data_IF_302116143153
#
_entry.id   IF_302116143153
#
_cell.length_a   1.000
_cell.length_b   1.000
_cell.length_c   1.000
_cell.angle_alpha   90.00
_cell.angle_beta   90.00
_cell.angle_gamma   90.00
#
_symmetry.space_group_name_H-M   'P 1'
#
loop_
_entity.id
_entity.type
_entity.pdbx_description
1 polymer ?
#
# COMPACT_ATOMS: atom_id res chain seq x y z
N UNK A 1 0.53 11.62 -36.27
CA UNK A 1 -0.67 11.64 -36.50
C UNK A 1 -1.54 10.54 -35.21
N UNK A 2 -2.66 11.67 -34.38
CA UNK A 2 -2.96 11.31 -33.04
C UNK A 2 -4.04 10.20 -33.12
N UNK A 3 -3.96 8.95 -32.44
CA UNK A 3 -5.16 8.10 -31.78
C UNK A 3 -5.72 8.71 -30.58
N UNK A 4 -6.94 8.88 -30.69
CA UNK A 4 -7.86 9.15 -29.68
C UNK A 4 -8.43 7.67 -29.36
N UNK A 5 -7.97 6.68 -28.32
CA UNK A 5 -8.23 6.02 -28.04
C UNK A 5 -9.39 5.92 -27.00
N UNK A 6 -10.67 6.20 -27.63
CA UNK A 6 -12.25 6.34 -26.61
C UNK A 6 -12.28 5.20 -25.56
N UNK A 7 -12.61 5.57 -24.74
CA UNK A 7 -12.66 5.01 -23.65
C UNK A 7 -13.95 4.22 -22.88
N UNK A 8 -14.44 3.33 -24.44
CA UNK A 8 -15.48 2.75 -24.05
C UNK A 8 -15.30 0.97 -23.62
N UNK A 9 -14.32 0.31 -23.81
CA UNK A 9 -13.75 -0.44 -23.32
C UNK A 9 -13.48 -0.83 -21.78
N UNK A 10 -13.46 -0.45 -21.19
CA UNK A 10 -13.11 0.01 -19.66
C UNK A 10 -14.29 -0.39 -18.82
N UNK A 11 -15.60 -0.30 -19.50
CA UNK A 11 -16.72 -0.03 -18.39
C UNK A 11 -17.73 -1.38 -18.96
N UNK A 12 -17.22 -2.28 -18.97
CA UNK A 12 -18.45 -3.35 -18.87
C UNK A 12 -17.68 -4.56 -18.61
N UNK A 13 -16.23 -4.71 -17.79
CA UNK A 13 -15.90 -6.20 -17.25
C UNK A 13 -15.94 -6.11 -16.01
N UNK A 14 -16.41 -4.82 -15.06
CA UNK A 14 -16.45 -4.78 -13.84
C UNK A 14 -17.28 -5.49 -12.91
N UNK A 15 -18.26 -6.29 -13.62
CA UNK A 15 -19.35 -7.63 -12.98
C UNK A 15 -18.60 -8.92 -13.12
N UNK A 16 -17.85 -9.14 -14.02
CA UNK A 16 -17.48 -10.51 -14.05
C UNK A 16 -16.17 -11.02 -14.00
N UNK A 17 -15.33 -10.23 -13.21
CA UNK A 17 -13.74 -11.12 -13.31
C UNK A 17 -12.90 -11.20 -14.20
N UNK A 18 -13.20 -10.46 -15.37
CA UNK A 18 -12.25 -10.91 -16.99
C UNK A 18 -12.12 -9.36 -17.36
N UNK A 19 -11.78 -8.28 -16.89
CA UNK A 19 -11.16 -6.89 -16.94
C UNK A 19 -9.92 -6.86 -16.94
N UNK A 20 -8.93 -6.59 -17.98
CA UNK A 20 -7.92 -5.98 -18.25
C UNK A 20 -8.07 -4.32 -17.83
N UNK A 21 -6.85 -4.06 -16.99
CA UNK A 21 -6.65 -2.58 -16.36
C UNK A 21 -5.08 -1.88 -17.10
N UNK A 22 -4.99 -0.89 -17.23
CA UNK A 22 -3.64 -0.63 -17.45
C UNK A 22 -3.58 0.50 -16.45
N UNK A 23 -2.24 0.37 -16.06
CA UNK A 23 -1.37 1.23 -15.26
C UNK A 23 -0.26 1.73 -16.20
N UNK A 24 -0.45 2.98 -16.33
CA UNK A 24 0.38 3.57 -17.23
C UNK A 24 0.96 2.82 -18.93
N UNK A 25 2.23 2.75 -18.83
CA UNK A 25 2.01 1.56 -20.17
C UNK A 25 1.56 -0.27 -20.29
N UNK A 26 1.82 -0.25 -19.11
CA UNK A 26 1.35 -2.18 -18.47
C UNK A 26 0.28 -2.45 -18.54
N UNK A 27 -0.03 -3.77 -18.87
CA UNK A 27 -1.22 -4.09 -19.35
C UNK A 27 -1.42 -5.36 -18.06
N UNK A 28 -2.47 -5.29 -17.37
CA UNK A 28 -2.68 -6.36 -16.41
C UNK A 28 -3.43 -7.04 -16.64
N UNK A 29 -4.28 -8.25 -16.16
CA UNK A 29 -5.53 -8.86 -16.01
C UNK A 29 -6.03 -9.06 -14.75
N UNK A 30 -7.52 -8.52 -14.59
CA UNK A 30 -8.25 -9.01 -13.31
C UNK A 30 -7.96 -10.40 -12.87
N UNK A 31 -7.41 -11.07 -11.93
CA UNK A 31 -7.37 -12.38 -11.61
C UNK A 31 -8.74 -12.82 -10.81
N UNK A 32 -8.80 -12.04 -9.52
CA UNK A 32 -9.76 -12.03 -8.35
C UNK A 32 -9.68 -11.50 -7.29
N UNK A 33 -11.01 -10.36 -6.85
CA UNK A 33 -10.20 -9.80 -5.57
C UNK A 33 -9.80 -10.25 -4.19
N UNK A 34 -8.75 -9.92 -3.56
CA UNK A 34 -8.62 -10.03 -2.32
C UNK A 34 -9.32 -10.05 -1.35
N UNK A 35 -9.28 -8.11 -1.29
CA UNK A 35 -10.13 -7.59 0.20
C UNK A 35 -11.13 -6.12 -0.18
N UNK A 36 -11.77 -5.58 0.47
CA UNK A 36 -12.58 -4.18 0.12
C UNK A 36 -12.49 -3.91 1.41
N UNK A 37 -12.65 -2.53 1.40
CA UNK A 37 -12.66 -1.58 2.23
C UNK A 37 -13.51 -0.37 1.87
N UNK A 38 -14.23 0.52 2.54
CA UNK A 38 -14.97 1.47 2.49
C UNK A 38 -15.15 2.40 0.82
N UNK A 39 -13.79 2.66 0.45
CA UNK A 39 -13.77 3.07 -1.27
C UNK A 39 -12.67 2.37 -2.06
N UNK A 40 -12.56 1.38 -1.37
CA UNK A 40 -11.00 0.66 -1.93
C UNK A 40 -10.95 -0.77 -1.79
N UNK A 41 -10.92 -1.33 -2.69
CA UNK A 41 -10.50 -2.84 -3.16
C UNK A 41 -9.34 -3.23 -3.94
N UNK A 42 -8.71 -4.24 -3.39
CA UNK A 42 -7.69 -4.65 -3.73
C UNK A 42 -7.62 -6.42 -4.22
N UNK A 43 -7.23 -6.18 -5.99
CA UNK A 43 -7.51 -7.13 -6.41
C UNK A 43 -5.81 -7.70 -6.64
N UNK A 44 -5.59 -9.31 -7.26
CA UNK A 44 -5.06 -10.01 -7.57
C UNK A 44 -5.08 -9.62 -9.02
N UNK A 45 -4.26 -9.28 -9.54
CA UNK A 45 -3.91 -8.89 -11.25
C UNK A 45 -2.61 -10.06 -11.73
N UNK A 46 -2.61 -10.02 -12.89
CA UNK A 46 -1.69 -10.72 -13.88
C UNK A 46 -1.08 -9.44 -14.77
N UNK A 47 0.79 -9.70 -14.90
CA UNK A 47 0.72 -8.69 -15.67
C UNK A 47 0.83 -9.12 -16.92
N UNK A 48 0.35 -8.86 -18.17
CA UNK A 48 -0.12 -9.10 -19.94
C UNK A 48 0.72 -8.98 -20.44
N UNK A 49 2.21 -9.89 -20.89
CA UNK A 49 3.04 -9.31 -21.38
C UNK A 49 2.95 -9.05 -23.36
N UNK A 50 3.14 -8.25 -23.91
CA UNK A 50 2.96 -8.42 -25.53
C UNK A 50 4.20 -9.42 -26.02
N UNK A 51 3.30 -10.41 -26.78
CA UNK A 51 3.82 -11.55 -27.57
C UNK A 51 4.99 -11.24 -28.34
N UNK A 52 6.07 -9.71 -28.66
CA UNK A 52 7.12 -10.08 -29.16
C UNK A 52 8.11 -8.95 -28.17
N UNK A 53 8.15 -8.75 -26.73
CA UNK A 53 8.91 -7.54 -25.93
C UNK A 53 9.54 -8.72 -24.61
N UNK A 54 10.07 -9.56 -24.77
CA UNK A 54 10.75 -9.39 -23.14
C UNK A 54 11.54 -8.66 -22.38
N UNK A 55 11.48 -7.13 -22.89
CA UNK A 55 12.01 -5.46 -22.84
C UNK A 55 10.88 -5.02 -22.54
N UNK A 56 9.64 -5.18 -22.36
CA UNK A 56 8.62 -4.54 -22.44
C UNK A 56 7.49 -4.45 -21.02
N UNK A 57 7.82 -4.62 -19.85
CA UNK A 57 6.98 -5.36 -18.70
C UNK A 57 7.97 -4.80 -17.27
N UNK A 58 6.88 -4.47 -16.08
CA UNK A 58 7.26 -3.80 -14.89
C UNK A 58 9.01 -4.18 -14.93
N UNK A 59 9.36 -5.21 -15.18
CA UNK A 59 10.76 -5.72 -15.14
C UNK A 59 11.95 -4.59 -15.32
N UNK A 60 11.95 -3.72 -16.40
CA UNK A 60 12.45 -2.99 -17.07
C UNK A 60 12.48 -1.55 -16.33
N UNK A 61 11.42 -1.36 -15.10
CA UNK A 61 11.29 -0.22 -14.30
C UNK A 61 12.14 -0.57 -13.35
N UNK A 62 12.23 -1.65 -13.13
CA UNK A 62 12.99 -2.27 -11.35
C UNK A 62 14.37 -2.92 -11.35
N UNK A 63 15.34 -2.17 -10.90
CA UNK A 63 16.92 -2.48 -10.96
C UNK A 63 16.66 -3.97 -9.83
N UNK A 64 16.02 -3.83 -8.61
CA UNK A 64 15.63 -4.78 -7.54
C UNK A 64 14.43 -5.83 -8.46
N UNK A 65 15.19 -6.87 -8.35
CA UNK A 65 14.23 -7.97 -8.81
C UNK A 65 13.47 -8.50 -8.06
N UNK A 66 13.90 -8.43 -6.58
CA UNK A 66 13.49 -9.32 -5.32
C UNK A 66 11.66 -8.98 -5.07
N UNK A 67 11.52 -7.56 -6.02
CA UNK A 67 10.27 -7.08 -5.71
C UNK A 67 8.76 -7.34 -6.69
N UNK A 68 9.59 -8.54 -7.89
CA UNK A 68 9.01 -8.80 -9.28
C UNK A 68 8.54 -10.34 -9.00
N UNK A 69 7.03 -10.54 -8.94
CA UNK A 69 6.58 -11.99 -9.31
C UNK A 69 7.10 -12.87 -10.33
N UNK A 70 7.75 -13.94 -10.61
CA UNK A 70 8.63 -15.00 -11.16
C UNK A 70 6.99 -15.11 -12.38
N UNK A 71 6.20 -15.26 -11.13
CA UNK A 71 4.53 -15.56 -12.39
C UNK A 71 3.71 -14.30 -13.11
N UNK A 72 4.66 -13.17 -12.97
CA UNK A 72 3.93 -11.86 -13.27
C UNK A 72 2.93 -11.48 -12.13
N UNK A 73 2.41 -11.84 -11.68
CA UNK A 73 1.34 -11.14 -10.14
C UNK A 73 1.51 -10.66 -9.73
N UNK A 74 0.36 -10.01 -9.15
CA UNK A 74 0.75 -8.64 -8.33
C UNK A 74 -0.48 -7.92 -7.55
N UNK A 75 -0.18 -7.74 -6.09
CA UNK A 75 -1.47 -6.85 -5.54
C UNK A 75 -2.23 -5.49 -6.10
N UNK A 76 -3.10 -5.08 -6.81
CA UNK A 76 -3.71 -3.70 -6.93
C UNK A 76 -4.59 -3.41 -5.91
N UNK A 77 -4.37 -2.39 -5.49
CA UNK A 77 -5.28 -1.60 -4.91
C UNK A 77 -5.78 -0.36 -5.98
N UNK A 78 -7.29 -0.67 -5.96
CA UNK A 78 -8.44 0.43 -6.90
C UNK A 78 -8.80 1.10 -5.68
N UNK A 79 -8.71 2.69 -5.88
CA UNK A 79 -9.61 3.71 -5.00
C UNK A 79 -10.47 4.48 -5.68
N UNK A 80 -11.47 4.58 -5.49
CA UNK A 80 -12.99 5.35 -5.96
C UNK A 80 -12.97 6.96 -5.31
N UNK A 81 -12.85 7.82 -6.11
CA UNK A 81 -12.88 9.31 -5.49
C UNK A 81 -14.09 9.95 -6.09
N UNK A 82 -14.61 10.44 -5.00
CA UNK A 82 -15.70 11.32 -4.96
C UNK A 82 -15.07 13.13 -5.20
N UNK A 83 -14.10 13.00 -3.84
CA UNK A 83 -14.23 14.74 -3.43
C UNK A 83 -12.93 14.76 -3.52
N UNK A 84 -12.51 16.12 -3.81
CA UNK A 84 -10.91 16.87 -3.40
C UNK A 84 -10.09 16.30 -2.30
N UNK A 85 -10.68 16.50 -1.37
CA UNK A 85 -10.09 15.83 -0.22
C UNK A 85 -9.77 14.35 -0.06
N UNK A 86 -10.29 13.59 -0.46
CA UNK A 86 -9.87 11.99 -1.06
C UNK A 86 -8.92 12.31 -1.93
N UNK A 87 -9.29 12.89 -3.02
CA UNK A 87 -7.89 12.71 -3.94
C UNK A 87 -6.63 12.94 -3.47
N UNK A 88 -6.56 14.14 -2.67
CA UNK A 88 -5.40 14.82 -1.61
C UNK A 88 -4.63 13.73 -0.78
N UNK A 89 -5.77 13.18 -0.01
CA UNK A 89 -5.44 11.96 0.55
C UNK A 89 -4.88 10.66 -0.08
N UNK A 90 -5.16 10.29 -1.44
CA UNK A 90 -4.56 9.16 -2.41
C UNK A 90 -3.45 9.66 -2.54
N UNK A 91 -3.09 11.09 -3.12
CA UNK A 91 -2.17 11.68 -3.69
C UNK A 91 -1.13 11.59 -2.48
N UNK A 92 -1.04 12.40 -1.23
CA UNK A 92 -0.57 11.61 -0.27
C UNK A 92 0.23 10.21 0.12
N UNK A 93 -0.92 9.42 -0.04
CA UNK A 93 -0.22 8.04 0.19
C UNK A 93 0.54 7.62 -1.01
N UNK A 94 0.31 7.91 -1.97
CA UNK A 94 1.63 7.68 -2.96
C UNK A 94 2.42 8.30 -3.00
N UNK A 95 3.22 9.64 -2.49
CA UNK A 95 3.89 10.34 -2.42
C UNK A 95 4.74 9.68 -0.99
N UNK A 96 3.99 9.41 0.12
CA UNK A 96 4.36 8.40 1.08
C UNK A 96 5.18 7.24 0.62
N UNK A 97 4.45 6.61 -0.06
CA UNK A 97 4.76 5.21 -0.37
C UNK A 97 5.75 5.22 -1.48
N UNK A 98 6.01 6.20 -1.81
CA UNK A 98 6.86 6.21 -2.58
C UNK A 98 8.48 6.73 -2.65
N UNK A 99 8.44 6.74 -0.71
CA UNK A 99 9.51 7.60 -0.90
C UNK A 99 10.58 6.18 -0.10
N UNK A 100 9.83 5.05 0.99
CA UNK A 100 10.83 4.16 1.07
C UNK A 100 11.00 3.32 0.51
N UNK A 101 12.20 2.59 0.62
CA UNK A 101 12.94 1.45 -0.01
C UNK A 101 13.76 0.65 1.10
N UNK A 102 13.16 -0.52 1.75
CA UNK A 102 13.47 -1.43 2.36
C UNK A 102 12.91 -2.82 2.44
N UNK A 103 13.33 -3.71 2.44
CA UNK A 103 12.56 -5.34 2.62
C UNK A 103 11.23 -5.50 3.59
N UNK A 104 11.08 -4.83 4.70
CA UNK A 104 10.16 -4.73 5.72
C UNK A 104 9.04 -4.00 5.35
N UNK A 105 9.12 -2.98 4.51
CA UNK A 105 8.49 -1.89 4.11
C UNK A 105 7.71 -2.57 2.74
N UNK A 106 6.04 -2.75 2.31
CA UNK A 106 5.75 -2.52 1.29
C UNK A 106 6.07 -1.58 -0.14
N UNK A 107 6.70 -1.86 -1.08
CA UNK A 107 7.15 -0.80 -2.05
C UNK A 107 5.90 -1.11 -2.99
N UNK A 108 5.61 0.20 -3.54
CA UNK A 108 4.61 1.22 -4.02
C UNK A 108 5.50 0.74 -5.29
N UNK A 109 4.81 -0.36 -6.81
CA UNK A 109 5.57 -0.16 -7.68
C UNK A 109 5.24 0.16 -9.13
N UNK A 110 4.15 0.20 -9.18
CA UNK A 110 3.62 1.80 -10.08
C UNK A 110 2.33 2.29 -9.68
N UNK A 111 2.30 3.19 -10.42
CA UNK A 111 0.35 4.10 -9.60
C UNK A 111 0.05 4.58 -10.94
N UNK A 112 -1.30 5.11 -10.87
CA UNK A 112 -2.19 5.93 -12.07
C UNK A 112 -3.49 6.52 -11.19
N UNK A 113 -3.51 7.75 -11.29
CA UNK A 113 -4.94 8.30 -11.25
C UNK A 113 -5.39 8.75 -12.44
N UNK A 114 -6.51 7.86 -12.72
CA UNK A 114 -7.67 8.59 -13.73
C UNK A 114 -8.59 8.97 -13.56
N UNK A 115 -8.99 10.24 -14.35
CA UNK A 115 -10.40 10.91 -14.58
C UNK A 115 -11.39 10.14 -15.35
N UNK A 116 -12.25 9.70 -14.46
CA UNK A 116 -13.73 8.93 -14.35
C UNK A 116 -14.67 9.78 -15.19
N UNK A 117 -15.52 8.89 -16.50
CA UNK A 117 -16.35 10.09 -16.66
C UNK A 117 -17.73 9.51 -15.98
N UNK A 118 -18.88 10.41 -15.55
CA UNK A 118 -19.68 10.59 -14.04
C UNK A 118 -20.84 9.41 -15.10
N UNK A 119 -20.98 8.29 -14.38
CA UNK A 119 -21.90 7.50 -14.60
C UNK A 119 -23.75 7.61 -14.14
N UNK A 120 -23.92 7.01 -14.49
CA UNK A 120 -25.63 7.47 -14.37
C UNK A 120 -26.00 6.87 -12.56
N UNK A 121 -25.18 6.02 -12.25
CA UNK A 121 -25.24 5.42 -10.98
C UNK A 121 -24.04 5.65 -10.20
N UNK A 122 -23.57 6.77 -10.61
CA UNK A 122 -22.46 6.92 -9.45
C UNK A 122 -21.31 8.45 -9.40
N UNK A 123 -21.19 8.97 -8.55
CA UNK A 123 -20.78 10.30 -8.42
C UNK A 123 -19.06 10.54 -8.28
N UNK A 124 -18.55 9.32 -8.36
CA UNK A 124 -17.07 9.07 -8.68
C UNK A 124 -16.26 10.28 -9.65
N UNK A 125 -15.62 11.32 -9.38
CA UNK A 125 -14.61 11.84 -10.41
C UNK A 125 -13.53 11.66 -11.25
N UNK A 126 -12.55 10.68 -10.12
CA UNK A 126 -11.39 9.50 -10.42
C UNK A 126 -11.46 8.75 -9.51
N UNK A 127 -10.48 7.61 -10.42
CA UNK A 127 -10.05 6.29 -9.89
C UNK A 127 -8.43 6.33 -9.56
N UNK A 128 -8.19 5.81 -8.55
CA UNK A 128 -6.66 5.58 -8.27
C UNK A 128 -6.33 3.94 -8.52
N UNK A 129 -4.95 3.74 -8.93
CA UNK A 129 -4.42 2.54 -9.11
C UNK A 129 -3.41 2.52 -8.97
N UNK A 130 -2.96 1.79 -7.49
CA UNK A 130 -1.43 1.58 -6.83
C UNK A 130 -1.04 0.15 -7.04
N UNK A 131 -0.28 -0.42 -7.54
CA UNK A 131 0.26 -1.63 -7.76
C UNK A 131 1.39 -2.08 -6.63
N UNK A 132 1.36 -2.88 -6.30
CA UNK A 132 2.60 -3.95 -5.05
C UNK A 132 2.55 -4.99 -5.02
N UNK A 133 4.07 -5.74 -4.72
CA UNK A 133 4.00 -6.90 -4.81
C UNK A 133 3.16 -7.95 -4.57
N UNK A 134 2.60 -9.08 -5.02
CA UNK A 134 1.80 -10.02 -3.78
C UNK A 134 1.76 -11.11 -2.96
N UNK A 135 1.39 -10.94 -1.81
CA UNK A 135 1.50 -11.89 -0.46
C UNK A 135 0.64 -12.59 -0.03
N UNK A 136 0.59 -13.90 -0.93
CA UNK A 136 -0.81 -14.59 -0.74
C UNK A 136 -1.29 -15.29 0.72
N UNK A 137 -0.39 -15.73 1.67
CA UNK A 137 0.12 -15.61 2.58
C UNK A 137 -0.76 -14.50 4.12
N UNK A 138 -1.22 -13.83 3.00
CA UNK A 138 -1.93 -13.10 3.84
C UNK A 138 -1.25 -11.85 5.15
N UNK A 139 -1.79 -11.24 5.93
CA UNK A 139 -1.84 -10.56 6.77
C UNK A 139 -1.58 -11.60 8.37
N UNK A 140 -0.47 -10.64 9.38
CA UNK A 140 -0.37 -11.63 10.60
C UNK A 140 -1.67 -11.56 11.58
N UNK A 141 -2.52 -10.55 11.11
CA UNK A 141 -4.08 -10.95 11.58
C UNK A 141 -4.61 -12.30 11.09
N UNK A 142 -4.94 -12.35 10.15
CA UNK A 142 -5.01 -13.64 8.84
C UNK A 142 -4.64 -14.83 9.60
N UNK A 143 -2.70 -14.68 10.01
CA UNK A 143 -2.46 -15.91 10.58
C UNK A 143 -2.70 -16.43 11.66
N UNK A 144 -2.66 -15.24 12.28
CA UNK A 144 -3.03 -15.45 14.27
C UNK A 144 -4.61 -15.96 13.95
N UNK A 145 -5.22 -15.82 13.16
CA UNK A 145 -7.00 -16.48 13.50
C UNK A 145 -6.88 -18.06 12.70
N UNK A 146 -6.18 -17.98 11.75
CA UNK A 146 -5.81 -19.15 11.40
C UNK A 146 -5.33 -20.36 12.50
N UNK A 147 -4.14 -19.77 12.95
CA UNK A 147 -3.60 -20.63 14.10
C UNK A 147 -4.86 -20.14 15.46
N UNK A 148 -5.26 -19.52 15.63
CA UNK A 148 -6.05 -19.69 17.13
C UNK A 148 -7.34 -20.65 16.88
N UNK A 149 -7.65 -20.91 15.05
CA UNK A 149 -8.54 -21.88 15.04
C UNK A 149 -8.04 -23.27 14.97
N UNK A 150 -6.84 -23.33 14.98
CA UNK A 150 -5.93 -24.85 14.91
C UNK A 150 -5.61 -25.00 16.50
N UNK A 151 -5.78 -24.38 17.76
CA UNK A 151 -5.14 -24.01 18.91
C UNK A 151 -3.91 -24.08 18.51
N UNK A 152 -3.04 -23.59 17.16
CA UNK A 152 -1.73 -23.26 17.67
C UNK A 152 -1.33 -21.91 17.73
N UNK A 153 -0.22 -21.54 17.62
CA UNK A 153 0.80 -20.12 18.00
C UNK A 153 2.67 -20.42 17.13
N UNK A 154 2.28 -18.97 17.35
CA UNK A 154 3.87 -18.75 16.80
C UNK A 154 4.89 -19.71 17.83
N UNK A 155 5.59 -20.01 17.43
CA UNK A 155 7.22 -19.79 18.14
C UNK A 155 7.76 -18.76 18.41
N UNK A 156 8.19 -18.71 19.92
CA UNK A 156 8.64 -17.33 20.33
C UNK A 156 9.62 -17.20 19.26
N UNK A 157 10.46 -18.16 18.46
CA UNK A 157 11.71 -17.74 17.69
C UNK A 157 10.55 -17.24 16.78
N UNK A 158 9.54 -17.61 15.99
CA UNK A 158 9.30 -16.77 14.95
C UNK A 158 8.66 -15.16 15.40
N UNK A 159 8.00 -14.83 16.63
CA UNK A 159 7.75 -13.75 17.10
C UNK A 159 8.70 -12.87 17.41
N UNK A 160 9.90 -13.63 17.67
CA UNK A 160 11.20 -12.27 17.77
C UNK A 160 11.28 -12.15 16.40
N UNK A 161 11.80 -12.71 15.32
CA UNK A 161 11.93 -12.38 14.19
C UNK A 161 10.62 -11.45 13.37
N UNK A 162 9.62 -11.82 13.26
CA UNK A 162 8.31 -10.87 13.11
C UNK A 162 8.64 -9.45 13.65
N UNK A 163 8.96 -8.93 15.40
CA UNK A 163 9.27 -7.97 15.89
C UNK A 163 10.59 -7.35 15.34
N UNK A 164 11.68 -8.36 15.56
CA UNK A 164 13.07 -7.56 14.39
C UNK A 164 12.91 -6.96 13.55
N UNK A 165 11.81 -7.40 12.34
CA UNK A 165 11.85 -7.34 11.02
C UNK A 165 11.09 -5.95 10.76
N UNK A 166 10.11 -6.10 12.06
CA UNK A 166 8.97 -4.98 11.54
C UNK A 166 10.06 -3.51 12.67
N UNK A 167 10.67 -3.84 13.69
CA UNK A 167 11.49 -2.52 14.23
C UNK A 167 12.21 -2.45 12.75
N UNK A 168 12.92 -3.20 12.31
CA UNK A 168 13.64 -3.00 10.92
C UNK A 168 12.90 -1.71 9.90
N UNK A 169 11.70 -2.04 9.37
CA UNK A 169 10.94 -1.33 8.86
C UNK A 169 10.70 -0.05 9.52
N UNK A 170 10.12 -0.12 10.52
CA UNK A 170 10.09 1.42 11.00
C UNK A 170 11.32 2.24 11.42
N UNK A 171 12.57 1.72 12.00
CA UNK A 171 13.33 2.22 12.30
C UNK A 171 13.92 3.63 11.11
N UNK A 172 13.50 2.50 9.57
CA UNK A 172 14.05 3.13 7.96
C UNK A 172 12.96 4.50 7.91
N UNK A 173 11.71 4.17 8.08
CA UNK A 173 11.28 5.41 8.13
C UNK A 173 11.57 6.27 8.88
N UNK A 174 12.02 5.83 10.47
CA UNK A 174 11.91 6.79 11.49
C UNK A 174 13.49 7.71 10.85
N UNK A 175 14.40 7.20 10.31
CA UNK A 175 15.57 7.46 9.92
C UNK A 175 15.69 8.60 8.38
N UNK A 176 14.24 8.38 8.46
CA UNK A 176 14.40 9.62 7.06
C UNK A 176 14.45 11.39 7.71
N UNK A 177 14.75 12.27 6.22
CA UNK A 177 14.59 13.45 6.82
C UNK A 177 13.75 14.24 6.32
N UNK A 178 13.05 14.47 6.96
CA UNK A 178 12.22 14.70 7.94
C UNK A 178 12.03 13.45 8.52
N UNK A 179 12.23 12.77 9.70
CA UNK A 179 11.71 11.59 9.66
C UNK A 179 9.79 11.65 9.91
N UNK A 180 9.48 10.23 9.47
CA UNK A 180 8.23 9.70 9.30
C UNK A 180 7.72 8.73 10.36
N UNK A 181 6.11 9.03 11.22
CA UNK A 181 5.77 7.87 11.81
C UNK A 181 4.66 7.10 11.07
N UNK A 182 4.54 5.95 11.34
CA UNK A 182 3.30 4.90 10.82
C UNK A 182 2.17 5.38 10.84
N UNK A 183 1.67 5.45 12.28
CA UNK A 183 0.51 5.62 12.76
C UNK A 183 -0.50 4.75 12.85
N UNK A 184 -0.01 3.82 11.92
CA UNK A 184 -1.20 2.49 12.18
C UNK A 184 -0.91 1.49 12.29
N UNK A 185 0.61 0.92 12.91
CA UNK A 185 1.30 -0.30 12.99
C UNK A 185 0.24 -1.52 13.81
N UNK A 186 -0.48 -2.39 13.06
CA UNK A 186 -1.60 -3.14 13.68
C UNK A 186 -1.25 -4.70 13.19
N UNK A 187 -1.75 -6.03 13.75
CA UNK A 187 -1.32 -7.08 12.71
C UNK A 187 -2.07 -6.96 11.53
N UNK A 188 -3.06 -6.59 11.49
CA UNK A 188 -3.93 -6.15 10.14
C UNK A 188 -3.05 -5.23 9.07
N UNK A 189 -2.02 -4.76 9.09
CA UNK A 189 -1.37 -3.82 8.30
C UNK A 189 0.10 -4.58 8.14
N UNK A 190 0.06 -6.09 9.11
CA UNK A 190 1.94 -6.59 8.80
C UNK A 190 1.58 -7.82 7.80
N UNK A 191 2.11 -7.96 6.88
CA UNK A 191 2.23 -9.27 5.74
C UNK A 191 2.96 -10.01 6.20
N UNK A 192 2.50 -10.92 6.03
CA UNK A 192 3.69 -12.60 6.12
C UNK A 192 3.97 -12.88 5.16
N UNK A 193 4.75 -13.80 4.84
CA UNK A 193 5.49 -14.48 4.09
C UNK A 193 5.85 -15.96 4.35
N UNK A 194 5.69 -17.23 4.58
CA UNK A 194 6.34 -18.44 5.03
C UNK A 194 7.39 -18.66 3.79
N UNK A 195 8.71 -19.24 4.16
CA UNK A 195 9.54 -19.89 2.78
C UNK A 195 10.29 -21.14 3.61
N UNK A 196 10.30 -22.04 2.77
CA UNK A 196 10.70 -23.22 3.54
C UNK A 196 11.99 -23.22 3.89
N UNK A 197 12.19 -23.33 5.50
CA UNK A 197 13.53 -23.07 6.03
C UNK A 197 13.79 -21.86 6.31
N UNK A 198 12.96 -21.19 6.02
CA UNK A 198 13.13 -19.54 6.75
C UNK A 198 12.66 -19.07 7.48
N UNK A 199 12.98 -18.02 8.04
CA UNK A 199 12.15 -17.38 9.44
C UNK A 199 10.53 -16.43 8.20
N UNK A 200 9.83 -16.48 8.80
CA UNK A 200 8.70 -15.60 8.13
C UNK A 200 9.16 -14.35 7.93
N UNK A 201 9.14 -13.76 6.27
CA UNK A 201 9.27 -12.58 6.22
C UNK A 201 8.20 -11.41 6.47
N UNK A 202 8.39 -10.65 7.13
CA UNK A 202 7.82 -9.18 7.68
C UNK A 202 7.52 -8.75 7.09
N UNK A 203 6.34 -7.75 6.60
CA UNK A 203 6.54 -6.33 5.59
C UNK A 203 5.25 -5.66 6.07
N UNK A 204 5.91 -4.24 6.14
CA UNK A 204 4.54 -3.45 7.13
C UNK A 204 4.24 -3.00 5.69
N UNK A 205 2.79 -2.91 5.63
CA UNK A 205 1.88 -1.81 4.73
C UNK A 205 0.94 -0.67 5.37
N UNK A 206 0.22 0.08 4.02
CA UNK A 206 -1.13 0.81 4.49
C UNK A 206 0.09 1.89 5.23
N UNK A 207 0.09 3.05 4.33
CA UNK A 207 1.01 4.09 4.40
C UNK A 207 0.55 5.48 4.58
N UNK A 208 -1.05 5.33 4.35
CA UNK A 208 -2.37 6.31 4.20
C UNK A 208 -2.54 7.47 5.55
N UNK A 209 -2.00 6.89 6.80
CA UNK A 209 -1.70 7.29 8.15
C UNK A 209 -0.80 7.93 8.27
N UNK A 210 -0.10 7.83 7.12
CA UNK A 210 1.71 7.82 7.83
C UNK A 210 2.07 9.47 7.65
N UNK A 211 2.83 9.79 8.70
CA UNK A 211 2.93 11.45 8.56
C UNK A 211 4.27 12.05 9.19
N UNK A 212 5.01 12.96 9.03
CA UNK A 212 6.06 13.72 9.44
C UNK A 212 5.62 13.42 10.82
N UNK A 213 6.77 12.60 11.81
CA UNK A 213 6.95 12.36 13.02
C UNK A 213 7.05 13.26 13.90
N UNK A 214 7.90 13.99 13.80
CA UNK A 214 8.08 15.84 14.60
C UNK A 214 7.42 16.68 13.64
N UNK A 215 6.13 17.38 14.46
CA UNK A 215 5.29 18.19 13.91
C UNK A 215 5.31 19.48 15.19
N UNK A 216 5.86 20.66 14.55
CA UNK A 216 6.22 21.65 15.31
C UNK A 216 4.52 22.54 15.79
N UNK A 217 3.96 22.60 16.52
CA UNK A 217 2.72 22.80 17.13
C UNK A 217 3.16 24.68 17.11
N UNK A 218 2.41 25.47 16.24
CA UNK A 218 2.51 26.72 16.26
C UNK A 218 1.56 27.40 16.57
N UNK A 219 0.15 26.97 16.58
CA UNK A 219 -1.19 27.33 17.51
C UNK A 219 -1.92 26.42 18.20
N UNK A 220 -2.89 27.02 18.74
CA UNK A 220 -3.70 25.91 19.19
C UNK A 220 -5.03 25.22 18.78
N UNK A 221 -5.06 25.83 16.92
CA UNK A 221 -5.77 24.81 16.30
C UNK A 221 -4.98 24.08 15.66
N UNK A 222 -3.65 23.80 15.61
CA UNK A 222 -3.03 22.99 15.21
C UNK A 222 -2.90 21.81 16.67
N UNK A 223 -2.87 22.22 17.79
CA UNK A 223 -2.83 21.06 18.50
C UNK A 223 -4.18 20.26 18.85
N UNK A 224 -4.86 21.02 18.73
CA UNK A 224 -6.54 20.16 18.61
C UNK A 224 -7.05 19.79 17.55
N UNK A 225 -6.57 19.75 16.42
CA UNK A 225 -6.31 18.99 15.08
C UNK A 225 -5.62 17.67 15.37
N UNK A 226 -4.14 17.80 16.30
CA UNK A 226 -3.42 16.63 16.39
C UNK A 226 -4.32 15.76 17.61
N UNK A 227 -5.03 16.28 18.74
CA UNK A 227 -5.53 14.93 19.55
C UNK A 227 -6.46 14.74 18.76
N UNK A 228 -6.98 15.19 17.57
CA UNK A 228 -8.42 14.51 17.25
C UNK A 228 -7.74 13.63 15.86
N UNK A 229 -6.87 13.31 15.75
CA UNK A 229 -5.80 12.50 15.09
C UNK A 229 -5.43 11.23 15.41
N UNK A 230 -5.08 10.99 16.97
CA UNK A 230 -4.58 10.04 18.04
C UNK A 230 -3.22 9.90 17.61
N UNK A 231 -2.52 11.02 17.42
CA UNK A 231 -1.30 11.38 16.74
C UNK A 231 -0.29 11.27 18.61
N UNK A 232 0.77 10.38 19.01
CA UNK A 232 1.76 11.03 20.12
C UNK A 232 2.54 11.42 19.82
N UNK A 233 2.17 12.99 19.77
CA UNK A 233 3.97 14.05 19.43
C UNK A 233 4.81 13.53 20.74
N UNK A 234 5.72 13.79 20.38
CA UNK A 234 7.04 14.24 21.20
C UNK A 234 7.23 15.61 20.69
N UNK A 235 6.51 16.58 21.72
CA UNK A 235 6.64 18.07 21.73
C UNK A 235 8.19 18.61 21.80
N UNK A 236 9.06 18.96 21.08
CA UNK A 236 10.05 19.78 21.58
C UNK A 236 9.65 20.97 21.78
N UNK A 237 9.36 21.40 23.52
CA UNK A 237 9.38 22.81 23.42
C UNK A 237 10.82 24.04 23.15
N UNK A 238 10.91 24.81 22.99
CA UNK A 238 12.43 25.58 22.62
C UNK A 238 13.36 25.97 23.67
N UNK A 239 13.14 24.27 24.56
CA UNK A 239 14.53 23.92 25.24
C UNK A 239 14.62 22.72 25.07
N UNK A 240 14.51 21.99 24.22
CA UNK A 240 14.76 20.33 23.91
C UNK A 240 14.34 19.40 25.30
N UNK A 241 13.39 19.61 26.11
CA UNK A 241 13.06 18.88 26.96
C UNK A 241 11.90 17.52 26.48
N UNK A 242 12.05 16.58 26.31
CA UNK A 242 11.11 15.52 26.05
C UNK A 242 10.34 15.46 27.11
N UNK A 243 9.16 15.60 26.98
CA UNK A 243 7.42 15.45 27.58
C UNK A 243 6.83 14.20 27.35
N UNK A 244 6.39 13.30 28.43
CA UNK A 244 5.38 12.63 27.82
C UNK A 244 3.92 12.69 28.22
N UNK A 245 3.16 12.64 27.78
CA UNK A 245 2.01 12.88 27.99
C UNK A 245 0.91 11.69 28.13
#
# INVERSE_FOLDING_TARGET
MGCSFSGLNALYDAVNGGGDVWINKNRFRIVRQLGEGGFAYVYLVKEVLPDSSASSGLASKFSDASHLSDDGTYAMKKVLIQNTEQLELVREEIRISSLFSHPNLLPLLDHAIIAVKPTQEGSWKNEAYLLFPVHLDGTLLDNANAMKAKKEFFSTLNVLHIFRQLCSGLKHMHNFDPPYAHNDVKPGNVLITHRKGQPPLTILMDFGSARPARKQIRSRTEALQLQAHGCMVLASDANDRLEFA
#
